data_IF_381177872929
#
_entry.id   IF_381177872929
#
_cell.length_a   1.000
_cell.length_b   1.000
_cell.length_c   1.000
_cell.angle_alpha   90.00
_cell.angle_beta   90.00
_cell.angle_gamma   90.00
#
_symmetry.space_group_name_H-M   'P 1'
#
loop_
_entity.id
_entity.type
_entity.pdbx_description
1 polymer ?
#
# COMPACT_ATOMS: atom_id res chain seq x y z
N UNK A 1 21.37 16.69 -14.81
CA UNK A 1 20.02 17.53 -14.56
C UNK A 1 18.78 16.60 -15.28
N UNK A 2 18.87 15.64 -14.49
CA UNK A 2 17.31 14.44 -14.84
C UNK A 2 17.41 12.75 -14.61
N UNK A 3 18.49 12.87 -13.78
CA UNK A 3 18.71 11.18 -13.32
C UNK A 3 17.88 11.23 -12.10
N UNK A 4 17.69 12.07 -11.21
CA UNK A 4 16.98 12.19 -9.74
C UNK A 4 15.30 12.19 -10.24
N UNK A 5 14.95 12.95 -11.06
CA UNK A 5 13.62 13.52 -11.75
C UNK A 5 13.12 12.09 -12.09
N UNK A 6 13.76 11.05 -12.82
CA UNK A 6 13.55 9.64 -12.68
C UNK A 6 14.02 8.63 -11.89
N UNK A 7 14.26 9.07 -11.19
CA UNK A 7 14.43 8.23 -10.24
C UNK A 7 13.25 8.13 -8.76
N UNK A 8 12.67 9.46 -8.60
CA UNK A 8 11.63 9.23 -7.97
C UNK A 8 10.19 9.23 -8.70
N UNK A 9 10.33 9.88 -10.21
CA UNK A 9 8.98 8.77 -10.79
C UNK A 9 9.11 7.26 -11.27
N UNK A 10 10.13 6.77 -11.11
CA UNK A 10 10.57 5.23 -10.89
C UNK A 10 9.91 4.71 -9.42
N UNK A 11 10.28 5.48 -8.32
CA UNK A 11 9.92 5.28 -7.38
C UNK A 11 7.98 5.40 -7.17
N UNK A 12 7.66 6.52 -7.25
CA UNK A 12 6.70 6.61 -7.57
C UNK A 12 5.40 5.83 -8.33
N UNK A 13 5.96 5.23 -9.43
CA UNK A 13 5.62 4.24 -10.10
C UNK A 13 5.61 2.55 -9.39
N UNK A 14 6.91 2.57 -8.90
CA UNK A 14 7.16 1.32 -8.43
C UNK A 14 6.02 1.05 -7.31
N UNK A 15 5.34 1.98 -6.47
CA UNK A 15 4.96 2.23 -5.21
C UNK A 15 3.25 1.81 -5.65
N UNK A 16 3.43 2.59 -6.25
CA UNK A 16 1.63 2.61 -6.92
C UNK A 16 1.18 1.04 -7.37
N UNK A 17 2.16 0.40 -8.22
CA UNK A 17 2.00 -1.11 -8.78
C UNK A 17 1.79 -1.74 -7.66
N UNK A 18 2.72 -1.74 -6.21
CA UNK A 18 2.89 -2.35 -5.53
C UNK A 18 1.83 -2.22 -4.57
N UNK A 19 0.99 -1.63 -5.00
CA UNK A 19 -0.28 -1.57 -3.62
C UNK A 19 -1.55 -1.78 -4.58
N UNK A 20 -1.26 -1.94 -6.36
CA UNK A 20 -2.46 -2.17 -7.13
C UNK A 20 -2.22 -3.78 -6.95
N UNK A 21 -0.84 -4.21 -7.93
CA UNK A 21 -0.75 -5.75 -8.62
C UNK A 21 0.24 -6.65 -8.45
N UNK A 22 1.24 -5.71 -8.33
CA UNK A 22 2.85 -6.37 -7.85
C UNK A 22 3.33 -6.40 -6.46
N UNK A 23 3.49 -7.07 -5.82
CA UNK A 23 3.96 -7.13 -4.52
C UNK A 23 5.62 -7.04 -4.36
N UNK A 24 5.88 -6.32 -3.55
CA UNK A 24 6.82 -6.40 -3.28
C UNK A 24 8.00 -5.61 -3.98
N UNK A 25 7.95 -4.87 -5.14
CA UNK A 25 9.11 -4.00 -6.00
C UNK A 25 9.36 -2.76 -5.15
N UNK A 26 8.45 -1.60 -4.58
CA UNK A 26 8.28 -0.66 -4.11
C UNK A 26 9.53 -0.02 -2.85
N UNK A 27 9.44 -1.19 -2.16
CA UNK A 27 10.48 -1.30 -0.86
C UNK A 27 12.23 -1.33 -0.85
N UNK A 28 12.05 -1.90 -2.17
CA UNK A 28 13.88 -2.54 -3.05
C UNK A 28 14.00 -1.20 -3.61
N UNK A 29 13.03 -0.34 -4.12
CA UNK A 29 13.62 0.91 -5.13
C UNK A 29 13.79 1.91 -4.31
N UNK A 30 13.02 1.86 -3.40
CA UNK A 30 12.79 3.17 -2.36
C UNK A 30 14.09 3.12 -1.47
N UNK A 31 14.49 1.83 -0.97
CA UNK A 31 15.82 1.48 -0.25
C UNK A 31 17.14 1.94 -1.22
N UNK A 32 17.19 1.45 -2.40
CA UNK A 32 18.16 1.63 -3.48
C UNK A 32 18.42 3.12 -3.39
N UNK A 33 17.29 3.63 -4.10
CA UNK A 33 17.36 5.25 -4.33
C UNK A 33 18.45 6.09 -3.14
N UNK A 34 17.77 5.52 -1.89
CA UNK A 34 18.48 6.03 -0.62
C UNK A 34 19.68 5.80 -0.57
N UNK A 35 20.47 4.60 -0.69
CA UNK A 35 21.65 4.47 -0.67
C UNK A 35 22.46 5.53 -1.69
N UNK A 36 21.76 5.55 -3.08
CA UNK A 36 22.37 6.35 -3.84
C UNK A 36 22.40 7.57 -3.78
N UNK A 37 22.15 8.47 -2.22
CA UNK A 37 21.99 9.90 -1.71
C UNK A 37 20.54 10.66 -2.61
N UNK A 38 19.41 9.74 -2.75
CA UNK A 38 18.55 10.65 -3.05
C UNK A 38 18.25 11.03 -1.27
N UNK A 39 17.28 12.17 -1.59
CA UNK A 39 16.84 13.01 -0.02
C UNK A 39 15.38 11.39 0.41
N UNK A 40 15.61 11.08 1.74
CA UNK A 40 15.15 10.22 2.44
C UNK A 40 13.48 10.65 2.95
N UNK A 41 13.63 12.28 2.98
CA UNK A 41 12.00 12.75 2.84
C UNK A 41 11.20 12.96 1.66
N UNK A 42 11.79 13.31 0.93
CA UNK A 42 10.99 13.37 -0.84
C UNK A 42 10.87 11.94 -1.16
N UNK A 43 11.69 10.74 -1.00
CA UNK A 43 11.62 9.52 -1.56
C UNK A 43 10.26 9.24 -0.51
N UNK A 44 10.07 9.15 0.61
CA UNK A 44 9.30 9.11 1.45
C UNK A 44 7.86 9.50 0.88
N UNK A 45 8.08 10.42 0.76
CA UNK A 45 6.56 11.41 0.11
C UNK A 45 6.04 10.75 -1.07
N UNK A 46 7.00 11.03 -2.11
CA UNK A 46 6.61 10.40 -3.40
C UNK A 46 6.29 9.09 -3.26
N UNK A 47 6.86 8.17 -2.58
CA UNK A 47 6.24 6.83 -2.49
C UNK A 47 5.15 6.55 -1.49
N UNK A 48 5.10 7.16 -0.47
CA UNK A 48 3.65 7.33 0.02
C UNK A 48 2.47 7.73 -0.94
N UNK A 49 2.91 8.84 -1.57
CA UNK A 49 1.38 8.88 -2.47
C UNK A 49 1.41 8.14 -3.73
N UNK A 50 2.40 7.71 -4.30
CA UNK A 50 2.49 6.48 -5.72
C UNK A 50 1.23 5.39 -4.80
N UNK A 51 1.61 4.50 -3.72
CA UNK A 51 1.60 3.70 -2.96
C UNK A 51 0.24 3.89 -2.31
N UNK A 52 -0.42 5.13 -1.73
CA UNK A 52 -1.78 5.39 -1.49
C UNK A 52 -3.04 5.87 -2.59
N UNK A 53 -1.85 6.44 -4.06
CA UNK A 53 -3.02 5.70 -5.03
C UNK A 53 -3.33 4.80 -5.83
N UNK A 54 -2.07 3.94 -5.68
CA UNK A 54 -2.48 2.81 -5.84
C UNK A 54 -3.66 1.55 -4.88
N UNK A 55 -3.71 2.20 -3.33
CA UNK A 55 -4.31 1.56 -2.70
C UNK A 55 -5.67 2.49 -2.59
N UNK A 56 -5.65 3.37 -3.21
CA UNK A 56 -7.23 3.95 -3.71
C UNK A 56 -7.81 3.23 -4.70
N UNK A 57 -7.27 2.32 -5.73
CA UNK A 57 -7.54 1.76 -6.88
C UNK A 57 -7.67 0.62 -6.72
N UNK A 58 -7.18 -0.14 -5.66
CA UNK A 58 -7.45 -1.56 -4.93
C UNK A 58 -8.73 -1.02 -4.50
N UNK A 59 -8.95 -0.38 -3.38
CA UNK A 59 -10.19 -0.18 -2.85
C UNK A 59 -11.40 0.16 -4.04
N UNK A 60 -11.28 0.59 -4.92
CA UNK A 60 -12.47 0.77 -5.51
C UNK A 60 -12.69 -0.45 -6.98
N UNK A 61 -11.48 -0.92 -6.79
CA UNK A 61 -11.79 -2.17 -7.72
C UNK A 61 -12.32 -2.93 -6.87
N UNK A 62 -12.26 -3.34 -5.63
CA UNK A 62 -13.06 -4.13 -4.52
C UNK A 62 -14.43 -3.56 -4.41
N UNK A 63 -14.46 -2.41 -4.25
CA UNK A 63 -15.88 -1.58 -4.34
C UNK A 63 -17.25 -1.77 -5.82
N UNK A 64 -16.05 -1.81 -6.61
CA UNK A 64 -16.77 -2.22 -8.00
C UNK A 64 -16.64 -3.72 -8.06
N UNK A 65 -16.32 -4.88 -7.56
CA UNK A 65 -16.11 -6.03 -7.64
C UNK A 65 -17.31 -7.05 -7.64
N UNK A 66 -17.35 -7.75 -7.77
CA UNK A 66 -18.70 -8.83 -7.86
C UNK A 66 -17.91 -9.61 -7.01
N UNK A 67 -18.20 -10.68 -6.04
CA UNK A 67 -18.23 -12.04 -5.44
C UNK A 67 -17.01 -12.98 -6.29
N UNK A 68 -18.05 -13.01 -7.64
CA UNK A 68 -17.57 -14.06 -8.48
C UNK A 68 -15.91 -14.09 -9.03
N UNK A 69 -16.04 -12.61 -9.35
CA UNK A 69 -14.79 -11.73 -9.72
C UNK A 69 -13.54 -12.19 -8.68
N UNK A 70 -13.59 -11.61 -7.32
CA UNK A 70 -13.07 -11.91 -6.46
C UNK A 70 -12.06 -13.51 -6.24
N UNK A 71 -13.61 -14.13 -6.37
CA UNK A 71 -13.42 -16.03 -5.66
C UNK A 71 -12.16 -16.15 -7.48
N UNK A 72 -12.47 -15.69 -8.55
CA UNK A 72 -12.25 -16.21 -9.77
C UNK A 72 -10.91 -15.34 -10.10
N UNK A 73 -10.45 -14.46 -9.24
CA UNK A 73 -8.91 -13.92 -9.89
C UNK A 73 -8.11 -13.64 -8.42
N UNK A 74 -8.35 -13.47 -7.25
CA UNK A 74 -7.71 -13.56 -6.38
C UNK A 74 -7.40 -15.08 -5.48
N UNK A 75 -8.22 -15.91 -5.78
CA UNK A 75 -8.06 -17.40 -5.42
C UNK A 75 -8.50 -17.44 -3.97
N UNK A 76 -9.39 -16.53 -3.52
CA UNK A 76 -9.76 -16.82 -2.19
C UNK A 76 -10.98 -17.64 -1.61
N UNK A 77 -10.82 -18.47 -0.86
CA UNK A 77 -11.83 -19.17 -0.30
C UNK A 77 -12.64 -18.52 0.28
N UNK A 78 -14.20 -18.26 0.05
CA UNK A 78 -15.76 -18.02 0.29
C UNK A 78 -15.64 -17.72 2.09
N UNK A 79 -15.06 -18.79 2.84
CA UNK A 79 -15.08 -18.74 4.47
C UNK A 79 -14.39 -18.06 4.66
N UNK A 80 -13.02 -18.20 3.92
CA UNK A 80 -12.11 -16.92 4.67
C UNK A 80 -12.54 -15.32 4.35
N UNK A 81 -12.98 -15.13 3.83
CA UNK A 81 -13.59 -13.69 3.28
C UNK A 81 -14.85 -13.40 4.03
N UNK A 82 -16.02 -14.63 4.56
CA UNK A 82 -16.43 -14.20 5.53
C UNK A 82 -16.11 -14.16 7.09
N UNK A 83 -15.01 -15.16 7.39
CA UNK A 83 -14.34 -14.85 8.64
C UNK A 83 -13.88 -13.02 8.41
N UNK A 84 -13.34 -12.55 7.56
CA UNK A 84 -12.68 -11.55 7.18
C UNK A 84 -13.72 -10.43 7.60
N UNK A 85 -14.98 -10.68 7.40
CA UNK A 85 -16.38 -9.74 7.44
C UNK A 85 -16.16 -9.36 8.89
N UNK A 86 -16.16 -10.52 10.04
CA UNK A 86 -16.34 -10.39 10.74
C UNK A 86 -15.37 -9.39 11.58
N UNK A 87 -14.48 -9.81 11.50
CA UNK A 87 -13.13 -8.44 11.74
C UNK A 87 -13.27 -7.30 11.24
N UNK A 88 -14.04 -7.23 9.97
CA UNK A 88 -13.83 -6.04 9.44
C UNK A 88 -15.28 -5.24 9.90
N UNK A 89 -16.16 -6.40 10.28
CA UNK A 89 -17.29 -5.54 10.93
C UNK A 89 -17.27 -5.28 12.26
N UNK A 90 -16.02 -5.52 13.01
CA UNK A 90 -15.53 -5.10 14.08
C UNK A 90 -14.69 -3.93 14.54
N UNK A 91 -13.78 -4.13 13.69
CA UNK A 91 -12.63 -3.10 13.35
C UNK A 91 -12.85 -1.59 11.99
N UNK A 92 -14.10 -2.23 11.14
CA UNK A 92 -14.03 -1.30 10.11
C UNK A 92 -12.79 -0.49 9.70
N UNK A 93 -12.99 0.57 9.47
CA UNK A 93 -11.79 1.64 8.38
C UNK A 93 -10.64 1.62 9.40
N UNK A 94 -11.02 1.53 10.68
CA UNK A 94 -9.74 1.22 11.44
C UNK A 94 -8.10 0.12 11.06
N UNK A 95 -8.80 -1.35 10.06
CA UNK A 95 -8.41 -2.33 9.40
C UNK A 95 -7.15 -1.63 8.53
N UNK A 96 -7.74 0.20 8.05
CA UNK A 96 -6.87 0.41 7.12
C UNK A 96 -5.62 0.46 7.28
N UNK A 97 -5.22 0.73 8.82
CA UNK A 97 -3.91 1.16 9.35
C UNK A 97 -2.93 -0.55 9.32
N UNK A 98 -3.89 -0.93 9.13
CA UNK A 98 -2.99 -2.37 8.76
C UNK A 98 -2.28 -2.47 7.90
N UNK A 99 -2.87 -1.83 6.37
CA UNK A 99 -1.78 -1.63 5.06
C UNK A 99 -0.40 -1.25 4.78
N UNK A 100 0.35 -0.99 5.98
CA UNK A 100 1.56 -0.95 5.92
C UNK A 100 1.97 -2.04 6.23
N UNK A 101 1.76 -3.05 6.72
CA UNK A 101 2.38 -4.66 6.24
C UNK A 101 2.34 -5.07 4.48
N UNK A 102 2.83 -5.70 3.84
CA UNK A 102 3.18 -5.69 2.68
C UNK A 102 2.53 -6.99 2.44
N UNK A 103 1.94 -6.84 0.97
CA UNK A 103 0.97 -8.01 0.82
C UNK A 103 -0.35 -8.17 1.12
N UNK A 104 -0.31 -8.40 2.35
CA UNK A 104 -1.91 -8.59 3.09
C UNK A 104 -2.66 -7.30 3.38
N UNK A 105 -1.52 -5.93 3.33
CA UNK A 105 -2.62 -4.92 3.41
C UNK A 105 -2.75 -4.36 2.40
N UNK A 106 -2.59 -4.60 1.05
CA UNK A 106 -3.17 -3.89 -0.04
C UNK A 106 -4.81 -5.24 -0.42
N UNK A 107 -4.45 -6.64 0.34
CA UNK A 107 -5.30 -7.10 0.08
C UNK A 107 -6.76 -6.81 0.86
N UNK A 108 -6.30 -6.26 2.10
CA UNK A 108 -7.22 -5.48 3.08
C UNK A 108 -7.82 -4.62 2.21
N UNK A 109 -7.25 -3.92 1.73
CA UNK A 109 -7.95 -2.57 1.03
C UNK A 109 -9.35 -2.67 0.23
N UNK A 110 -8.30 -3.62 -0.69
CA UNK A 110 -9.38 -4.39 -1.38
C UNK A 110 -10.49 -4.92 -0.70
N UNK A 111 -10.75 -5.56 0.36
CA UNK A 111 -11.64 -6.55 0.83
C UNK A 111 -12.65 -5.28 1.95
N UNK A 112 -11.77 -3.92 1.92
CA UNK A 112 -12.61 -3.30 2.86
C UNK A 112 -13.06 -2.04 1.77
N UNK A 113 -12.86 -2.25 0.29
CA UNK A 113 -13.80 -1.74 -0.95
C UNK A 113 -14.70 -2.60 -0.93
N UNK A 114 -14.49 -3.57 -0.89
CA UNK A 114 -15.64 -4.80 -1.29
C UNK A 114 -16.68 -4.95 -0.53
N UNK A 115 -16.47 -4.69 0.61
CA UNK A 115 -17.35 -4.58 2.21
C UNK A 115 -18.05 -3.41 2.19
N UNK A 116 -17.51 -2.43 1.05
CA UNK A 116 -18.43 -0.66 0.85
C UNK A 116 -18.03 -0.05 1.91
N UNK A 117 -16.89 0.06 2.98
CA UNK A 117 -16.46 0.64 4.06
C UNK A 117 -16.59 1.95 4.05
N UNK A 118 -16.81 2.75 4.78
CA UNK A 118 -16.85 4.48 4.61
C UNK A 118 -15.67 4.57 3.84
N UNK A 119 -15.08 5.27 3.12
CA UNK A 119 -14.32 6.13 2.03
C UNK A 119 -12.93 6.55 2.73
N UNK A 120 -14.08 7.57 3.32
CA UNK A 120 -13.17 8.56 3.74
C UNK A 120 -12.44 8.25 5.37
N UNK A 121 -12.58 7.78 6.07
CA UNK A 121 -11.80 6.84 7.16
C UNK A 121 -10.98 5.83 6.63
N UNK A 122 -11.27 4.62 5.47
CA UNK A 122 -10.03 3.88 5.01
C UNK A 122 -9.46 4.78 4.63
N UNK A 123 -9.47 6.06 3.55
CA UNK A 123 -8.42 6.52 3.04
C UNK A 123 -7.61 7.33 4.10
N UNK A 124 -8.08 7.89 5.34
CA UNK A 124 -6.97 8.51 6.26
C UNK A 124 -5.92 7.42 7.14
N UNK A 125 -6.45 6.00 7.27
CA UNK A 125 -5.76 5.41 8.09
C UNK A 125 -4.93 4.70 6.88
N UNK A 126 -5.31 4.52 5.80
CA UNK A 126 -4.65 3.61 4.80
C UNK A 126 -3.11 5.44 4.70
N UNK A 127 -3.95 6.09 4.56
CA UNK A 127 -2.59 6.96 4.39
C UNK A 127 -1.54 7.66 5.40
N UNK A 128 -1.85 7.19 6.91
CA UNK A 128 -1.10 7.13 8.02
C UNK A 128 -0.85 5.82 7.88
N UNK A 129 -1.04 4.96 7.71
CA UNK A 129 -0.18 3.16 7.61
C UNK A 129 0.67 3.20 6.51
N UNK A 130 0.79 3.63 5.27
CA UNK A 130 1.47 3.24 4.86
C UNK A 130 2.92 4.63 4.76
N UNK A 131 2.51 6.13 5.26
CA UNK A 131 3.18 6.89 5.77
C UNK A 131 3.96 6.12 6.87
N UNK A 132 3.76 6.20 7.89
CA UNK A 132 4.38 4.92 8.79
C UNK A 132 5.31 3.84 8.50
N UNK A 133 4.54 3.01 6.79
CA UNK A 133 5.76 2.30 6.44
C UNK A 133 7.37 2.69 5.92
N UNK A 134 6.76 3.62 5.09
CA UNK A 134 8.02 4.58 4.49
C UNK A 134 8.74 5.17 5.62
N UNK A 135 8.50 5.44 6.12
CA UNK A 135 8.97 6.27 7.32
C UNK A 135 9.98 4.82 8.10
N UNK A 136 9.58 3.82 8.36
CA UNK A 136 10.17 2.75 9.17
C UNK A 136 11.39 2.29 8.04
N UNK A 137 11.07 2.18 7.21
CA UNK A 137 11.93 1.81 6.08
C UNK A 137 13.19 3.05 6.13
N UNK A 138 12.38 3.95 5.97
CA UNK A 138 13.87 5.43 5.34
C UNK A 138 14.79 5.13 6.93
N UNK A 139 14.01 5.17 8.07
CA UNK A 139 15.09 5.41 9.65
C UNK A 139 15.82 4.14 9.44
N UNK A 140 15.09 2.28 8.95
CA UNK A 140 16.14 1.62 9.24
C UNK A 140 17.33 1.66 8.01
N UNK A 141 17.03 2.26 6.74
CA UNK A 141 17.82 2.83 5.87
C UNK A 141 18.76 3.38 6.24
N UNK A 142 18.95 4.51 6.67
CA UNK A 142 19.40 5.60 6.83
C UNK A 142 20.36 4.99 8.11
N UNK A 143 19.68 4.22 9.24
CA UNK A 143 20.24 3.81 10.09
C UNK A 143 21.35 3.10 10.05
N UNK A 144 21.06 2.24 8.99
CA UNK A 144 21.80 0.89 8.77
C UNK A 144 23.21 1.09 7.88
N UNK A 145 23.34 2.72 6.99
CA UNK A 145 24.23 3.10 6.31
C UNK A 145 24.43 3.86 6.73
N UNK A 146 25.34 3.64 8.04
CA UNK A 146 26.61 4.62 8.77
C UNK A 146 27.57 4.16 7.97
N UNK A 147 28.05 4.89 7.16
CA UNK A 147 29.56 4.27 6.43
C UNK A 147 31.03 4.59 7.73
#
# INVERSE_FOLDING_TARGET
MDYAAYGYLGLFLSSFLSATVLPLASEAVFGVLILNGFDPVLCTTVATFGNFLGGTTSYFIGRAGNWKWIEKYMGVNEKRVIKSKIYLDKYGAYSALLSWVPILGDILILMLGFFKVKILPVFVYMFVGKLFRYSVIAITVVKGWEP
#
